data_IF_434208217759
#
_entry.id   IF_434208217759
#
_cell.length_a   1.000
_cell.length_b   1.000
_cell.length_c   1.000
_cell.angle_alpha   90.00
_cell.angle_beta   90.00
_cell.angle_gamma   90.00
#
_symmetry.space_group_name_H-M   'P 1'
#
loop_
_entity.id
_entity.type
_entity.pdbx_description
1 polymer ?
#
# COMPACT_ATOMS: atom_id res chain seq x y z
N UNK A 1 -2.25 26.45 41.59
CA UNK A 1 -1.16 26.35 42.44
C UNK A 1 -0.09 25.51 41.33
N UNK A 2 -0.77 24.97 40.33
CA UNK A 2 0.33 24.34 38.89
C UNK A 2 0.89 25.16 37.96
N UNK A 3 0.18 26.15 37.87
CA UNK A 3 0.78 27.45 36.37
C UNK A 3 2.04 28.16 36.66
N UNK A 4 2.74 27.98 38.15
CA UNK A 4 3.66 28.78 38.19
C UNK A 4 4.86 27.81 38.17
N UNK A 5 4.91 26.72 38.67
CA UNK A 5 6.17 25.64 38.45
C UNK A 5 6.43 25.24 36.58
N UNK A 6 5.39 25.35 36.05
CA UNK A 6 5.41 25.17 34.86
C UNK A 6 5.92 26.26 33.63
N UNK A 7 5.35 27.63 34.63
CA UNK A 7 6.45 28.89 33.80
C UNK A 7 7.85 28.84 33.60
N UNK A 8 8.21 28.41 35.22
CA UNK A 8 9.58 28.85 35.80
C UNK A 8 10.35 27.91 34.60
N UNK A 9 9.59 26.45 34.57
CA UNK A 9 10.34 25.41 33.97
C UNK A 9 10.66 26.04 32.10
N UNK A 10 9.51 26.60 31.95
CA UNK A 10 9.93 26.79 30.66
C UNK A 10 10.66 27.79 30.21
N UNK A 11 10.96 29.12 31.01
CA UNK A 11 11.62 30.32 30.84
C UNK A 11 13.50 30.05 31.58
N UNK A 12 13.79 29.10 32.31
CA UNK A 12 15.00 28.74 33.14
C UNK A 12 15.46 27.31 33.31
N UNK A 13 14.70 26.70 32.08
CA UNK A 13 15.04 25.58 32.34
C UNK A 13 16.74 25.08 32.73
N UNK A 14 17.58 25.36 32.07
CA UNK A 14 18.97 25.15 31.77
C UNK A 14 19.19 25.02 33.78
N UNK A 15 18.85 26.41 33.93
CA UNK A 15 19.53 27.29 35.57
C UNK A 15 18.99 26.21 36.53
N UNK A 16 17.50 25.71 36.54
CA UNK A 16 16.93 24.87 37.38
C UNK A 16 17.45 23.52 37.11
N UNK A 17 17.61 22.91 36.07
CA UNK A 17 18.08 21.77 35.70
C UNK A 17 19.37 21.46 36.38
N UNK A 18 20.37 22.22 36.79
CA UNK A 18 20.94 22.20 37.04
C UNK A 18 21.10 22.04 38.07
N UNK A 19 20.60 22.85 38.90
CA UNK A 19 20.61 22.39 40.89
C UNK A 19 19.89 21.94 40.92
N UNK A 20 18.64 21.21 40.13
CA UNK A 20 18.26 19.66 40.23
C UNK A 20 18.79 18.40 40.48
N UNK A 21 19.72 18.82 39.28
CA UNK A 21 20.41 17.84 38.91
C UNK A 21 21.22 16.91 40.09
N UNK A 22 22.14 17.65 41.13
CA UNK A 22 22.52 17.37 42.05
C UNK A 22 21.73 16.52 42.99
N UNK A 23 20.81 17.07 43.35
CA UNK A 23 20.20 16.55 44.23
C UNK A 23 19.32 15.30 43.77
N UNK A 24 18.50 15.30 42.69
CA UNK A 24 18.43 14.29 41.88
C UNK A 24 19.46 13.04 42.05
N UNK A 25 20.72 13.30 41.48
CA UNK A 25 21.52 12.33 41.88
C UNK A 25 21.73 11.82 42.75
N UNK A 26 21.89 12.66 43.86
CA UNK A 26 22.05 12.11 45.55
C UNK A 26 21.17 11.62 45.61
N UNK A 27 19.92 11.23 45.67
CA UNK A 27 18.65 10.75 46.04
C UNK A 27 18.97 9.32 44.69
N UNK A 28 19.23 9.19 43.55
CA UNK A 28 19.01 7.80 42.75
C UNK A 28 19.84 7.40 43.23
N UNK A 29 21.56 7.38 43.28
CA UNK A 29 22.36 7.07 44.55
C UNK A 29 21.87 6.40 45.62
N UNK A 30 21.37 7.36 46.63
CA UNK A 30 20.62 6.74 47.62
C UNK A 30 19.65 5.50 47.34
N UNK A 31 18.29 5.20 46.55
CA UNK A 31 17.95 5.02 46.18
C UNK A 31 18.18 3.68 45.38
N UNK A 32 19.38 3.72 44.26
CA UNK A 32 20.15 2.29 43.78
C UNK A 32 20.06 0.95 43.86
N UNK A 33 20.73 0.27 45.39
CA UNK A 33 20.51 -0.47 46.28
C UNK A 33 18.77 -0.78 46.08
N UNK A 34 17.72 -0.19 46.40
CA UNK A 34 16.82 -0.33 46.82
C UNK A 34 16.10 -1.34 45.35
N UNK A 35 16.37 -0.01 44.46
CA UNK A 35 16.08 -0.32 43.06
C UNK A 35 16.39 -1.49 42.66
N UNK A 36 17.70 -2.43 42.93
CA UNK A 36 18.12 -3.09 42.38
C UNK A 36 17.54 -4.10 42.70
N UNK A 37 17.58 -3.97 44.24
CA UNK A 37 17.00 -5.43 44.56
C UNK A 37 15.93 -6.01 44.11
N UNK A 38 14.67 -5.02 43.71
CA UNK A 38 13.21 -5.12 43.51
C UNK A 38 13.42 -5.05 42.11
N UNK A 39 14.31 -4.96 41.23
CA UNK A 39 14.41 -5.29 40.20
C UNK A 39 14.66 -6.83 39.70
N UNK A 40 15.45 -7.22 40.64
CA UNK A 40 15.95 -8.29 40.36
C UNK A 40 14.92 -9.54 40.96
N UNK A 41 14.13 -8.82 42.22
CA UNK A 41 12.74 -10.01 42.71
C UNK A 41 11.88 -10.04 41.38
N UNK A 42 11.59 -8.49 40.26
CA UNK A 42 10.58 -8.56 39.99
C UNK A 42 10.97 -9.63 38.64
N UNK A 43 12.44 -9.39 37.94
CA UNK A 43 12.97 -10.23 37.41
C UNK A 43 13.06 -11.68 37.74
N UNK A 44 13.45 -12.16 38.90
CA UNK A 44 12.94 -13.77 38.83
C UNK A 44 11.23 -14.42 38.95
N UNK A 45 10.45 -13.17 39.12
CA UNK A 45 9.13 -13.72 39.24
C UNK A 45 8.80 -13.33 37.81
N UNK A 46 9.29 -12.52 37.03
CA UNK A 46 8.83 -12.56 35.32
C UNK A 46 9.26 -14.28 34.79
N UNK A 47 10.57 -14.26 35.65
CA UNK A 47 10.96 -16.44 34.95
C UNK A 47 9.83 -17.32 34.87
N UNK A 48 9.66 -17.12 36.34
CA UNK A 48 8.36 -17.91 36.94
C UNK A 48 7.42 -17.73 35.98
N UNK A 49 7.03 -16.56 35.81
CA UNK A 49 5.93 -16.89 34.45
C UNK A 49 6.14 -17.17 32.77
N UNK A 50 7.31 -16.89 32.52
CA UNK A 50 7.53 -17.19 31.12
C UNK A 50 7.74 -15.86 30.50
N UNK A 51 7.65 -14.51 31.66
CA UNK A 51 8.16 -13.27 30.93
C UNK A 51 9.60 -13.44 30.69
N UNK A 52 10.13 -12.99 29.64
CA UNK A 52 11.41 -12.46 29.67
C UNK A 52 11.59 -11.30 29.87
N UNK A 53 12.55 -10.66 31.04
CA UNK A 53 12.64 -9.26 31.72
C UNK A 53 13.40 -8.47 30.25
N UNK A 54 13.87 -9.23 29.37
CA UNK A 54 14.12 -8.09 28.37
C UNK A 54 13.56 -8.56 27.05
N UNK A 55 12.01 -8.79 27.48
CA UNK A 55 11.55 -8.23 26.20
C UNK A 55 11.84 -6.94 25.54
N UNK A 56 12.34 -7.04 24.79
CA UNK A 56 13.21 -6.08 23.66
C UNK A 56 11.77 -5.28 23.79
N UNK A 57 12.26 -4.06 23.57
CA UNK A 57 11.65 -2.98 23.66
C UNK A 57 10.82 -3.25 22.38
N UNK A 58 9.38 -3.46 22.23
CA UNK A 58 8.51 -3.80 20.86
C UNK A 58 8.53 -2.44 20.34
N UNK A 59 9.51 -2.79 19.03
CA UNK A 59 9.78 -1.85 18.14
C UNK A 59 8.72 -1.05 17.56
N UNK A 60 8.73 0.30 17.43
CA UNK A 60 7.36 0.59 16.97
C UNK A 60 6.53 -0.11 15.97
N UNK A 61 5.65 -0.05 16.61
CA UNK A 61 4.45 -0.94 16.23
C UNK A 61 3.78 0.15 14.77
N UNK A 62 2.88 -0.60 14.27
CA UNK A 62 2.37 -0.06 13.04
C UNK A 62 1.34 0.57 14.14
N UNK A 63 0.16 0.04 14.93
CA UNK A 63 -0.41 0.50 16.06
C UNK A 63 0.33 1.69 16.81
N UNK A 64 1.45 1.77 17.08
CA UNK A 64 2.27 3.32 17.73
C UNK A 64 2.22 4.09 16.77
N UNK A 65 2.53 3.80 15.50
CA UNK A 65 2.55 5.10 14.92
C UNK A 65 0.62 5.84 14.65
N UNK A 66 -0.25 4.50 14.26
CA UNK A 66 -1.53 5.28 14.50
C UNK A 66 -1.95 6.30 15.71
N UNK A 67 -1.84 5.84 16.39
CA UNK A 67 -1.81 6.26 17.78
C UNK A 67 -1.47 7.75 17.75
N UNK A 68 0.40 7.86 17.38
CA UNK A 68 0.67 8.83 17.63
C UNK A 68 0.24 9.99 16.27
N UNK A 69 -0.62 9.65 14.95
CA UNK A 69 -1.08 10.12 13.83
C UNK A 69 -2.50 10.91 14.22
N UNK A 70 -3.28 9.92 14.99
CA UNK A 70 -4.55 10.13 16.37
C UNK A 70 -4.16 11.25 16.86
N UNK A 71 -3.36 11.60 17.54
CA UNK A 71 -3.05 12.07 18.68
C UNK A 71 -2.58 13.90 17.74
N UNK A 72 -1.71 13.43 16.59
CA UNK A 72 -1.59 14.46 15.78
C UNK A 72 -2.75 15.52 15.30
N UNK A 73 -3.68 14.61 14.62
CA UNK A 73 -4.84 15.47 14.54
C UNK A 73 -5.72 16.29 15.69
N UNK A 74 -5.56 15.09 16.55
CA UNK A 74 -6.41 15.91 18.12
C UNK A 74 -6.26 17.29 17.75
N UNK A 75 -4.81 17.38 18.04
CA UNK A 75 -4.17 18.41 18.47
C UNK A 75 -3.26 19.86 17.08
N UNK A 76 -4.01 19.16 15.75
CA UNK A 76 -3.94 19.90 14.45
C UNK A 76 -3.03 20.03 14.18
N UNK A 77 -2.07 18.91 14.32
CA UNK A 77 -0.78 19.14 13.83
C UNK A 77 -0.52 18.19 12.64
N UNK A 78 -1.52 17.21 12.47
CA UNK A 78 -1.90 16.46 10.81
C UNK A 78 -3.00 17.15 10.74
N UNK A 79 -3.35 17.16 9.39
CA UNK A 79 -4.77 17.14 8.92
C UNK A 79 -5.67 15.86 8.76
N UNK A 80 -7.09 16.10 8.68
CA UNK A 80 -7.35 14.81 8.46
C UNK A 80 -7.36 14.08 7.38
N UNK A 81 -7.05 14.45 6.00
CA UNK A 81 -6.61 14.22 4.89
C UNK A 81 -5.34 13.36 4.55
N UNK A 82 -4.22 14.10 6.10
CA UNK A 82 -2.54 13.37 5.65
C UNK A 82 -2.90 12.10 6.87
N UNK A 83 -3.88 12.09 7.72
CA UNK A 83 -4.00 11.03 8.59
C UNK A 83 -4.56 9.79 7.37
N UNK A 84 -5.69 10.01 6.82
CA UNK A 84 -6.33 9.09 5.99
C UNK A 84 -5.45 8.46 5.19
N UNK A 85 -4.30 9.23 4.15
CA UNK A 85 -3.83 8.73 3.61
C UNK A 85 -2.48 7.82 4.44
N UNK A 86 -2.19 7.84 5.91
CA UNK A 86 -1.35 7.40 6.56
C UNK A 86 -1.55 5.83 6.71
N UNK A 87 -2.86 6.21 7.14
CA UNK A 87 -3.97 4.88 7.10
C UNK A 87 -4.12 4.09 5.85
N UNK A 88 -4.44 4.32 4.70
CA UNK A 88 -4.25 3.67 3.69
C UNK A 88 -3.30 3.04 3.29
N UNK A 89 -1.94 3.85 2.96
CA UNK A 89 -0.86 3.64 3.04
C UNK A 89 -0.55 2.23 3.88
N UNK A 90 -1.04 1.96 5.21
CA UNK A 90 -0.73 0.49 6.07
C UNK A 90 -1.66 -0.44 5.39
N UNK A 91 -3.19 0.00 5.25
CA UNK A 91 -3.88 -1.10 4.57
C UNK A 91 -3.49 -1.70 3.19
N UNK A 92 -2.52 -0.86 2.17
CA UNK A 92 -2.00 -1.02 1.19
C UNK A 92 -1.09 -2.38 1.27
N UNK A 93 -0.27 -2.35 2.11
CA UNK A 93 0.70 -3.65 2.34
C UNK A 93 0.09 -5.00 2.28
N UNK A 94 -1.37 -4.97 2.91
CA UNK A 94 -2.06 -5.88 3.62
C UNK A 94 -3.12 -6.59 1.90
N UNK A 95 -3.05 -5.42 1.13
CA UNK A 95 -4.34 -5.60 -0.01
C UNK A 95 -3.46 -6.46 -1.35
N UNK A 96 -4.51 -7.43 -1.99
CA UNK A 96 -4.02 -8.34 -2.29
C UNK A 96 -4.41 -8.40 -3.96
N UNK A 97 -3.89 -8.41 -4.86
CA UNK A 97 -4.70 -8.44 -6.42
C UNK A 97 -5.98 -8.58 -6.59
N UNK A 98 -6.58 -9.54 -5.80
CA UNK A 98 -7.63 -10.45 -5.86
C UNK A 98 -8.92 -8.83 -5.45
N UNK A 99 -8.27 -8.32 -4.25
CA UNK A 99 -9.21 -7.17 -3.76
C UNK A 99 -9.71 -5.85 -4.32
N UNK A 100 -8.91 -5.67 -5.15
CA UNK A 100 -8.56 -4.22 -6.36
C UNK A 100 -8.67 -5.01 -7.75
N UNK A 101 -9.12 -6.14 -7.93
CA UNK A 101 -8.78 -6.89 -9.91
C UNK A 101 -10.74 -5.87 -10.43
N UNK A 102 -10.38 -5.42 -11.39
CA UNK A 102 -11.68 -5.76 -12.15
C UNK A 102 -12.17 -6.97 -12.72
N UNK A 103 -13.60 -7.60 -11.20
CA UNK A 103 -14.04 -8.89 -11.71
C UNK A 103 -13.69 -9.20 -13.22
N UNK A 104 -13.45 -10.67 -13.30
CA UNK A 104 -13.81 -11.20 -14.93
C UNK A 104 -15.45 -11.14 -15.68
N UNK A 105 -16.24 -10.91 -14.74
CA UNK A 105 -17.51 -10.62 -15.49
C UNK A 105 -17.66 -9.29 -16.02
N UNK A 106 -16.50 -8.30 -15.36
CA UNK A 106 -17.09 -6.80 -15.80
C UNK A 106 -15.59 -6.41 -16.47
N UNK A 107 -14.76 -7.45 -16.76
CA UNK A 107 -13.95 -7.10 -17.77
C UNK A 107 -13.92 -7.10 -19.34
N UNK A 108 -13.90 -6.00 -19.93
CA UNK A 108 -13.71 -5.80 -21.40
C UNK A 108 -12.52 -6.14 -21.88
N UNK A 109 -13.28 -7.24 -23.08
CA UNK A 109 -12.02 -7.98 -23.75
C UNK A 109 -12.75 -8.35 -25.27
N UNK A 110 -11.56 -8.22 -26.15
CA UNK A 110 -12.21 -8.98 -27.74
C UNK A 110 -10.97 -10.42 -27.78
N UNK A 111 -12.03 -11.03 -28.84
CA UNK A 111 -11.41 -12.37 -29.56
C UNK A 111 -10.38 -12.19 -30.12
N UNK A 112 -9.64 -12.57 -30.23
CA UNK A 112 -8.29 -12.60 -30.83
C UNK A 112 -8.57 -12.50 -32.50
N UNK A 113 -9.68 -13.06 -33.14
CA UNK A 113 -10.59 -12.91 -34.25
C UNK A 113 -10.55 -12.13 -35.11
N UNK A 114 -11.19 -10.77 -33.86
CA UNK A 114 -11.50 -9.70 -34.09
C UNK A 114 -10.62 -8.74 -34.68
N UNK A 115 -11.63 -7.91 -35.18
CA UNK A 115 -10.67 -6.57 -36.07
C UNK A 115 -10.40 -5.43 -35.50
N UNK A 116 -8.88 -4.98 -35.57
CA UNK A 116 -8.66 -3.13 -35.35
C UNK A 116 -9.91 -2.59 -35.18
N UNK A 117 -10.99 -2.08 -36.20
CA UNK A 117 -11.74 -1.17 -36.07
C UNK A 117 -13.09 -1.77 -35.03
N UNK A 118 -12.99 -2.84 -34.31
CA UNK A 118 -13.70 -3.81 -33.49
C UNK A 118 -13.60 -2.73 -32.24
N UNK A 119 -11.59 -3.30 -32.02
CA UNK A 119 -11.20 -2.76 -30.81
C UNK A 119 -10.79 -0.94 -30.69
N UNK A 120 -10.64 -0.09 -31.66
CA UNK A 120 -11.43 1.09 -31.86
C UNK A 120 -12.73 1.37 -30.97
N UNK A 121 -13.52 1.11 -31.52
CA UNK A 121 -14.67 1.10 -31.33
C UNK A 121 -15.06 1.06 -30.12
N UNK A 122 -14.69 -0.16 -29.61
CA UNK A 122 -14.91 -0.78 -27.77
C UNK A 122 -13.87 0.32 -27.36
N UNK A 123 -13.15 0.72 -27.12
CA UNK A 123 -12.29 1.93 -26.96
C UNK A 123 -12.73 2.97 -26.97
N UNK A 124 -13.29 3.23 -28.03
CA UNK A 124 -13.94 5.03 -28.29
C UNK A 124 -15.44 5.08 -27.13
N UNK A 125 -16.19 3.98 -27.40
CA UNK A 125 -17.58 3.72 -26.31
C UNK A 125 -17.47 3.74 -24.53
N UNK A 126 -15.84 3.22 -24.57
CA UNK A 126 -15.86 2.71 -22.66
C UNK A 126 -14.62 3.17 -22.37
N UNK A 127 -13.78 4.19 -23.06
CA UNK A 127 -12.90 4.90 -23.19
C UNK A 127 -11.76 3.87 -22.51
N UNK A 128 -11.49 2.60 -22.89
CA UNK A 128 -10.75 1.79 -22.84
C UNK A 128 -9.24 2.14 -23.08
N UNK A 129 -7.96 2.24 -22.13
CA UNK A 129 -6.76 2.57 -22.86
C UNK A 129 -6.11 0.85 -23.47
N UNK A 130 -6.40 0.12 -22.77
CA UNK A 130 -5.88 -1.26 -23.20
C UNK A 130 -6.71 -2.30 -22.99
N UNK A 131 -6.73 -3.02 -23.85
CA UNK A 131 -7.94 -4.25 -24.12
C UNK A 131 -7.39 -5.55 -24.10
N UNK A 132 -7.81 -6.90 -23.29
CA UNK A 132 -7.14 -8.05 -23.03
C UNK A 132 -8.14 -8.55 -24.34
N UNK A 133 -6.71 -9.76 -25.22
CA UNK A 133 -7.46 -10.23 -26.08
C UNK A 133 -7.30 -11.68 -25.37
N UNK A 134 -8.22 -12.35 -26.00
CA UNK A 134 -8.78 -13.89 -25.27
C UNK A 134 -9.01 -14.57 -26.27
N UNK A 135 -8.65 -16.06 -26.18
CA UNK A 135 -8.58 -17.40 -27.18
C UNK A 135 -10.10 -18.34 -26.75
N UNK A 136 -11.11 -18.33 -27.47
CA UNK A 136 -12.18 -19.01 -27.21
C UNK A 136 -13.02 -18.82 -26.33
N UNK A 137 -12.31 -18.65 -24.98
CA UNK A 137 -12.92 -18.40 -23.63
C UNK A 137 -11.98 -17.02 -22.84
N UNK A 138 -12.53 -16.12 -21.78
CA UNK A 138 -11.75 -15.45 -20.50
C UNK A 138 -10.66 -15.79 -20.01
N UNK A 139 -10.34 -17.49 -20.07
CA UNK A 139 -9.88 -18.03 -19.34
C UNK A 139 -8.02 -17.97 -19.82
N UNK A 140 -8.10 -17.66 -21.33
CA UNK A 140 -7.26 -18.06 -21.92
C UNK A 140 -7.21 -16.44 -23.04
N UNK A 141 -6.28 -15.59 -21.78
CA UNK A 141 -5.84 -13.93 -22.59
C UNK A 141 -4.44 -14.67 -22.93
N UNK A 142 -4.48 -14.37 -23.87
CA UNK A 142 -3.49 -14.56 -25.04
C UNK A 142 -2.44 -13.39 -25.28
N UNK A 143 -2.94 -12.14 -25.15
CA UNK A 143 -2.59 -10.56 -25.22
C UNK A 143 -3.35 -9.21 -24.60
N UNK A 144 -2.82 -8.54 -24.81
CA UNK A 144 -3.35 -7.11 -24.74
C UNK A 144 -3.11 -6.10 -25.47
N UNK A 145 -3.92 -5.63 -26.08
CA UNK A 145 -3.84 -4.76 -26.84
C UNK A 145 -3.75 -3.56 -26.60
N UNK A 146 -3.06 -2.36 -26.99
CA UNK A 146 -2.80 -0.91 -26.25
C UNK A 146 -3.53 -0.08 -27.09
N UNK A 147 -4.27 0.45 -27.30
CA UNK A 147 -4.83 1.34 -27.97
C UNK A 147 -4.09 2.52 -28.71
N UNK A 148 -3.05 3.19 -28.15
CA UNK A 148 -2.20 4.11 -28.70
C UNK A 148 -1.41 3.43 -29.61
N UNK A 149 -1.04 2.24 -29.58
CA UNK A 149 -0.32 1.40 -30.80
C UNK A 149 -1.26 1.21 -32.24
N UNK A 150 -2.52 1.04 -31.85
CA UNK A 150 -3.16 1.41 -33.22
C UNK A 150 -3.39 2.71 -33.79
N UNK A 151 -3.13 3.68 -33.42
CA UNK A 151 -2.54 4.71 -33.87
C UNK A 151 -1.66 4.80 -35.25
N UNK A 152 -0.60 4.30 -35.02
CA UNK A 152 0.31 3.68 -36.07
C UNK A 152 -0.38 2.96 -37.46
N UNK A 153 -1.62 2.93 -37.47
CA UNK A 153 -2.42 2.21 -38.46
C UNK A 153 -3.18 2.96 -39.18
N UNK A 154 -3.68 4.17 -38.58
CA UNK A 154 -4.64 5.24 -39.04
C UNK A 154 -3.93 6.12 -39.52
N UNK A 155 -4.57 5.82 -41.06
CA UNK A 155 -3.62 6.51 -42.00
C UNK A 155 -3.67 6.04 -43.16
N UNK A 156 -3.13 4.35 -42.85
CA UNK A 156 -2.94 4.18 -44.37
C UNK A 156 -4.04 2.67 -44.51
N UNK A 157 -5.06 3.51 -44.83
CA UNK A 157 -6.22 2.97 -44.76
C UNK A 157 -6.37 1.36 -44.01
N UNK A 158 -7.42 1.79 -42.97
CA UNK A 158 -6.90 0.26 -42.50
C UNK A 158 -6.97 -0.79 -43.07
N UNK A 159 -5.76 -1.48 -43.10
CA UNK A 159 -6.03 -2.51 -44.05
C UNK A 159 -6.69 -3.05 -43.09
N UNK A 160 -8.01 -3.79 -43.31
CA UNK A 160 -8.01 -4.98 -42.94
C UNK A 160 -7.16 -6.92 -42.59
N UNK A 161 -6.10 -6.48 -43.02
CA UNK A 161 -4.73 -7.30 -43.10
C UNK A 161 -4.16 -7.46 -41.88
N UNK A 162 -4.26 -6.16 -41.12
CA UNK A 162 -3.38 -6.78 -39.65
C UNK A 162 -4.26 -7.48 -38.57
N UNK A 163 -3.80 -8.56 -38.26
CA UNK A 163 -4.49 -9.15 -37.31
C UNK A 163 -4.09 -8.78 -36.13
N UNK A 164 -5.22 -8.55 -34.83
CA UNK A 164 -5.11 -8.10 -33.10
C UNK A 164 -3.92 -9.22 -32.58
N UNK A 165 -3.06 -10.53 -33.14
CA UNK A 165 -2.04 -10.97 -32.87
C UNK A 165 -0.84 -10.46 -33.26
N UNK A 166 -0.95 -9.30 -33.79
CA UNK A 166 0.54 -9.12 -34.79
C UNK A 166 0.79 -7.60 -33.70
N UNK A 167 -0.28 -7.04 -32.61
CA UNK A 167 -0.05 -5.98 -32.68
C UNK A 167 0.15 -6.26 -31.05
N UNK A 168 -0.88 -7.39 -30.41
CA UNK A 168 -1.08 -7.40 -28.69
C UNK A 168 0.03 -7.76 -28.34
N UNK A 169 0.85 -7.28 -27.28
CA UNK A 169 1.83 -7.68 -26.09
C UNK A 169 1.42 -8.71 -25.41
N UNK A 170 2.37 -9.45 -24.97
CA UNK A 170 2.10 -10.49 -23.85
C UNK A 170 1.81 -10.28 -22.82
N UNK A 171 0.48 -10.85 -22.45
CA UNK A 171 -0.08 -10.52 -20.80
C UNK A 171 0.88 -10.64 -19.79
N UNK A 172 0.87 -9.75 -18.57
CA UNK A 172 1.46 -10.30 -17.73
C UNK A 172 0.62 -10.62 -16.48
N UNK A 173 0.69 -12.06 -16.17
CA UNK A 173 0.04 -13.34 -15.36
C UNK A 173 0.95 -12.69 -13.66
N UNK A 174 -0.77 -12.10 -12.62
CA UNK A 174 -0.03 -12.25 -11.52
C UNK A 174 -1.08 -12.92 -10.53
N UNK A 175 -0.67 -14.06 -9.38
CA UNK A 175 -1.96 -14.98 -8.61
C UNK A 175 -3.00 -13.44 -7.90
N UNK A 176 -4.09 -14.13 -7.77
CA UNK A 176 -4.84 -13.25 -6.53
C UNK A 176 -4.23 -13.14 -5.44
N UNK A 177 -3.42 -13.85 -4.71
CA UNK A 177 -2.98 -13.45 -3.45
C UNK A 177 -1.90 -12.25 -3.56
N UNK A 178 -1.42 -12.03 -4.35
CA UNK A 178 -0.49 -11.42 -5.22
C UNK A 178 -0.31 -10.03 -4.19
N UNK A 179 0.34 -9.20 -3.34
CA UNK A 179 0.34 -8.01 -2.40
C UNK A 179 0.26 -6.94 -3.42
N UNK A 180 -0.30 -5.64 -3.28
CA UNK A 180 -0.89 -4.82 -3.91
C UNK A 180 0.60 -3.90 -3.98
N UNK A 181 1.54 -3.88 -3.02
CA UNK A 181 2.73 -3.20 -2.72
C UNK A 181 3.38 -3.76 -3.76
N UNK A 182 3.69 -5.46 -3.93
CA UNK A 182 4.82 -5.93 -4.92
C UNK A 182 3.93 -5.82 -6.22
N UNK A 183 3.28 -6.00 -6.24
CA UNK A 183 2.80 -5.78 -7.53
C UNK A 183 2.90 -4.66 -8.25
N UNK A 184 2.55 -3.43 -7.53
CA UNK A 184 3.11 -2.09 -7.92
C UNK A 184 4.93 -1.70 -7.78
N UNK A 185 5.09 -2.22 -7.57
CA UNK A 185 6.88 -2.25 -7.81
C UNK A 185 6.78 -3.16 -8.87
N UNK A 186 6.60 -4.24 -9.32
CA UNK A 186 6.87 -5.36 -10.48
C UNK A 186 6.60 -4.71 -11.58
N UNK A 187 4.66 -3.91 -11.82
CA UNK A 187 4.47 -3.08 -12.67
C UNK A 187 5.56 -1.83 -12.97
N UNK A 188 5.91 -1.34 -12.21
CA UNK A 188 6.56 -0.11 -12.36
C UNK A 188 7.83 0.09 -12.70
N UNK A 189 8.77 -1.38 -12.49
CA UNK A 189 10.17 -1.52 -12.60
C UNK A 189 10.32 -2.83 -14.33
N UNK A 190 9.05 -3.00 -14.74
CA UNK A 190 8.45 -3.59 -16.38
C UNK A 190 8.14 -2.61 -17.15
N UNK A 191 7.38 -1.51 -16.74
CA UNK A 191 6.95 -0.30 -17.26
C UNK A 191 5.55 -1.56 -18.24
N UNK A 192 4.79 -1.57 -17.02
CA UNK A 192 3.67 -2.59 -17.58
C UNK A 192 2.66 -2.25 -16.72
N UNK A 193 1.68 -1.60 -17.38
CA UNK A 193 0.22 -0.83 -16.73
C UNK A 193 -0.91 -1.74 -16.58
N UNK A 194 -1.07 -3.09 -16.92
CA UNK A 194 -2.20 -4.01 -16.96
C UNK A 194 -1.83 -5.25 -16.31
N UNK A 195 -2.02 -6.11 -15.65
CA UNK A 195 -1.57 -7.65 -15.40
C UNK A 195 -3.39 -8.33 -15.28
N UNK A 196 -3.13 -9.18 -15.72
CA UNK A 196 -4.11 -10.46 -15.70
C UNK A 196 -3.84 -11.38 -14.39
N UNK A 197 -5.10 -11.35 -13.51
CA UNK A 197 -5.19 -12.06 -12.24
C UNK A 197 -5.75 -13.36 -12.57
N UNK A 198 -4.99 -14.41 -11.90
CA UNK A 198 -5.33 -15.61 -12.17
C UNK A 198 -5.42 -16.39 -10.54
N UNK A 199 -6.52 -17.17 -10.83
CA UNK A 199 -6.55 -18.40 -9.37
C UNK A 199 -6.20 -19.06 -9.19
N UNK A 200 -6.34 -20.39 -8.22
CA UNK A 200 -5.46 -21.64 -8.28
C UNK A 200 -5.89 -22.11 -9.06
N UNK A 201 -6.81 -22.44 -9.82
CA UNK A 201 -7.02 -23.23 -10.95
C UNK A 201 -6.44 -23.24 -12.50
N UNK A 202 -5.56 -22.20 -12.37
CA UNK A 202 -5.08 -21.03 -13.83
C UNK A 202 -6.15 -20.21 -14.73
N UNK A 203 -7.49 -20.03 -14.48
CA UNK A 203 -8.82 -19.60 -14.86
C UNK A 203 -7.98 -17.93 -14.55
N UNK A 204 -8.78 -17.32 -15.31
CA UNK A 204 -8.65 -15.62 -15.42
C UNK A 204 -9.58 -15.17 -13.87
N UNK A 205 -9.32 -14.44 -13.16
CA UNK A 205 -10.18 -14.06 -12.52
C UNK A 205 -10.51 -12.61 -12.45
N UNK A 206 -9.70 -12.01 -13.45
CA UNK A 206 -10.05 -10.77 -13.48
C UNK A 206 -8.68 -9.92 -14.14
N UNK A 207 -8.96 -8.80 -13.99
CA UNK A 207 -7.24 -7.79 -14.61
C UNK A 207 -7.31 -6.64 -13.48
N UNK A 208 -5.95 -5.97 -13.10
CA UNK A 208 -5.46 -4.85 -12.32
C UNK A 208 -4.55 -3.94 -13.23
N UNK A 209 -4.78 -3.22 -13.28
CA UNK A 209 -4.33 -2.05 -13.81
C UNK A 209 -3.56 -1.24 -12.71
N UNK A 210 -2.33 -0.17 -13.09
CA UNK A 210 -1.65 0.45 -12.34
C UNK A 210 -2.28 1.70 -11.52
N UNK A 211 -3.55 2.19 -12.38
CA UNK A 211 -4.68 2.84 -11.79
C UNK A 211 -5.31 2.21 -10.98
N UNK A 212 -5.41 1.35 -10.48
CA UNK A 212 -6.43 0.72 -9.27
C UNK A 212 -5.26 0.35 -8.26
N UNK A 213 -4.22 0.41 -9.07
CA UNK A 213 -3.60 0.60 -7.59
C UNK A 213 -3.28 1.62 -6.82
N UNK A 214 -3.32 2.46 -8.08
CA UNK A 214 -2.62 3.96 -7.24
C UNK A 214 -4.37 4.32 -6.62
N UNK A 215 -4.98 4.22 -7.21
CA UNK A 215 -6.58 4.55 -6.14
C UNK A 215 -7.00 3.78 -5.30
N UNK A 216 -6.64 2.66 -4.99
CA UNK A 216 -6.42 1.77 -3.69
C UNK A 216 -5.34 2.45 -2.61
N UNK A 217 -4.26 3.53 -3.03
CA UNK A 217 -3.66 3.89 -2.27
C UNK A 217 -3.98 5.60 -1.65
N UNK A 218 -4.23 5.85 -2.90
CA UNK A 218 -4.74 7.68 -2.70
C UNK A 218 -6.77 7.62 -2.34
N UNK A 219 -7.05 6.78 -2.76
CA UNK A 219 -8.92 6.74 -2.40
C UNK A 219 -8.67 7.01 -3.86
N UNK A 220 -10.69 7.27 -4.26
CA UNK A 220 -11.54 8.01 -4.87
C UNK A 220 -10.76 9.20 -4.99
N UNK A 221 -10.29 10.07 -5.76
CA UNK A 221 -10.42 11.44 -5.85
C UNK A 221 -11.33 11.92 -6.83
N UNK A 222 -12.38 11.48 -6.59
CA UNK A 222 -14.01 12.41 -7.04
C UNK A 222 -14.27 13.22 -6.38
N UNK A 223 -14.32 14.56 -6.85
CA UNK A 223 -14.46 16.01 -6.60
C UNK A 223 -15.82 15.98 -6.24
#
# INVERSE_FOLDING_TARGET
GVMIPRRIGIFRADGVAMRICGIYNGVCILLFPITWILYTIVAQISRIFGVAPDAKRKGITEEGILTMVDKGEETGAILENEKELITKIFEFNDTTASDIATHRTDVVAVEDTATLSDIVQLSLKGGYSRVPVYHEDLDNIVGIVYVKDLLKYVGNHMNNAASVIDIMRKPYFVPETKLCSELFTELSERKIQIAVVIDEYGGTAGIVTMEDILESLVGNMED
#
